data_IF_786001583560
#
_entry.id   IF_786001583560
#
_cell.length_a   1.000
_cell.length_b   1.000
_cell.length_c   1.000
_cell.angle_alpha   90.00
_cell.angle_beta   90.00
_cell.angle_gamma   90.00
#
_symmetry.space_group_name_H-M   'P 1'
#
loop_
_entity.id
_entity.type
_entity.pdbx_description
1 polymer ?
#
# COMPACT_ATOMS: atom_id res chain seq x y z
N UNK A 1 0.65 6.17 -17.78
CA UNK A 1 -0.42 5.14 -16.41
C UNK A 1 0.60 6.63 -14.79
N UNK A 2 -0.22 6.85 -14.00
CA UNK A 2 0.04 7.78 -13.34
C UNK A 2 0.06 7.42 -11.78
N UNK A 3 0.54 7.88 -10.76
CA UNK A 3 0.04 7.16 -9.53
C UNK A 3 -1.21 6.38 -8.63
N UNK A 4 -1.58 7.48 -9.62
CA UNK A 4 -3.60 7.58 -9.20
C UNK A 4 -4.55 5.39 -9.89
N UNK A 5 -3.11 4.92 -10.54
CA UNK A 5 -3.00 3.50 -10.91
C UNK A 5 -2.49 2.73 -10.20
N UNK A 6 -1.81 3.09 -9.12
CA UNK A 6 -0.69 2.41 -8.81
C UNK A 6 -0.88 2.33 -6.96
N UNK A 7 -1.01 1.09 -6.51
CA UNK A 7 -1.24 1.07 -5.01
C UNK A 7 -0.08 0.18 -4.92
N UNK A 8 0.98 0.63 -3.78
CA UNK A 8 1.87 0.08 -3.30
C UNK A 8 1.17 -1.12 -2.17
N UNK A 9 1.54 -2.24 -1.89
CA UNK A 9 0.58 -2.98 -0.72
C UNK A 9 1.87 -3.71 0.23
N UNK A 10 1.86 -3.89 1.30
CA UNK A 10 3.03 -4.13 2.43
C UNK A 10 2.59 -5.68 3.30
N UNK A 11 0.85 -5.40 3.30
CA UNK A 11 0.45 -6.40 4.59
C UNK A 11 -0.85 -7.58 3.53
N UNK A 12 -1.90 -6.87 4.70
CA UNK A 12 -3.58 -7.95 4.59
C UNK A 12 -3.97 -7.65 2.40
N UNK A 13 -3.44 -6.47 2.06
CA UNK A 13 -4.21 -6.58 0.69
C UNK A 13 -3.22 -7.43 -0.43
N UNK A 14 -2.01 -8.05 0.38
CA UNK A 14 -1.06 -8.47 -0.67
C UNK A 14 -2.02 -9.71 -1.49
N UNK A 15 -1.29 -10.04 -2.43
CA UNK A 15 -1.80 -12.12 -3.24
C UNK A 15 -2.03 -12.95 -2.37
N UNK A 16 -3.00 -13.25 -2.14
CA UNK A 16 -2.87 -14.68 -0.89
C UNK A 16 -3.02 -14.31 0.39
N UNK A 17 -3.53 -12.50 0.53
CA UNK A 17 -3.39 -12.40 2.12
C UNK A 17 -5.20 -12.70 2.18
N UNK A 18 -5.91 -12.27 3.18
CA UNK A 18 -7.04 -12.64 4.03
C UNK A 18 -8.00 -11.60 2.99
N UNK A 19 -7.21 -10.42 2.96
CA UNK A 19 -7.78 -8.95 2.37
C UNK A 19 -7.84 -9.14 0.72
N UNK A 20 -6.99 -9.40 0.12
CA UNK A 20 -6.67 -9.17 -1.32
C UNK A 20 -8.28 -9.67 -1.89
N UNK A 21 -9.33 -9.77 -1.55
CA UNK A 21 -10.78 -9.92 -2.14
C UNK A 21 -11.26 -8.23 -2.81
N UNK A 22 -10.53 -7.47 -1.68
CA UNK A 22 -10.49 -6.49 -1.89
C UNK A 22 -10.53 -5.47 -3.22
N UNK A 23 -9.24 -6.41 -3.67
CA UNK A 23 -8.76 -5.62 -5.12
C UNK A 23 -9.18 -7.03 -6.01
N UNK A 24 -9.19 -8.31 -5.30
CA UNK A 24 -9.75 -9.13 -6.65
C UNK A 24 -10.94 -8.07 -7.40
N UNK A 25 -11.48 -8.80 -8.62
CA UNK A 25 -11.84 -8.43 -9.60
C UNK A 25 -11.08 -7.12 -10.85
N UNK A 26 -10.43 -6.21 -10.06
CA UNK A 26 -9.78 -5.48 -10.71
C UNK A 26 -8.97 -5.83 -11.54
N UNK A 27 -8.82 -5.07 -13.46
CA UNK A 27 -7.94 -5.65 -14.21
C UNK A 27 -6.22 -5.14 -13.87
N UNK A 28 -5.44 -5.68 -13.66
CA UNK A 28 -4.35 -5.42 -13.03
C UNK A 28 -3.10 -6.41 -13.31
N UNK A 29 -1.92 -5.79 -13.27
CA UNK A 29 -0.63 -5.99 -12.63
C UNK A 29 -0.15 -6.41 -11.52
N UNK A 30 0.41 -7.36 -10.74
CA UNK A 30 1.22 -7.55 -9.68
C UNK A 30 2.71 -7.27 -10.02
N UNK A 31 3.79 -6.84 -9.19
CA UNK A 31 5.18 -6.65 -9.00
C UNK A 31 5.72 -6.36 -7.92
N UNK A 32 6.93 -6.76 -7.49
CA UNK A 32 7.43 -6.71 -6.46
C UNK A 32 8.12 -5.78 -6.33
N UNK A 33 8.10 -4.68 -5.57
CA UNK A 33 9.19 -2.99 -5.26
C UNK A 33 9.66 -2.97 -3.69
N UNK A 34 10.41 -2.06 -3.59
CA UNK A 34 10.53 -1.90 -2.40
C UNK A 34 9.92 -0.27 -1.82
N UNK A 35 9.47 0.28 -0.92
CA UNK A 35 9.88 1.36 0.11
C UNK A 35 10.76 1.39 0.97
N UNK A 36 10.75 3.00 1.27
CA UNK A 36 11.67 3.16 2.51
C UNK A 36 10.43 3.67 3.50
N UNK A 37 10.84 2.96 5.07
CA UNK A 37 10.16 3.30 6.08
C UNK A 37 10.18 2.81 7.29
N UNK A 38 8.93 3.19 8.28
CA UNK A 38 8.88 1.99 9.80
C UNK A 38 8.07 1.28 9.76
N UNK A 39 8.14 0.13 9.67
CA UNK A 39 7.08 -0.88 10.35
C UNK A 39 6.88 -0.86 11.75
N UNK A 40 5.57 -0.07 12.24
CA UNK A 40 5.34 -0.11 13.66
C UNK A 40 4.07 -1.29 13.78
N UNK A 41 4.17 -1.47 14.57
CA UNK A 41 3.50 -2.58 15.32
C UNK A 41 2.35 -1.75 15.90
N UNK A 42 1.13 -1.03 15.08
CA UNK A 42 0.42 -0.35 15.09
C UNK A 42 -0.97 -0.35 14.15
N UNK A 43 -1.63 0.01 14.55
CA UNK A 43 -3.14 0.10 14.16
C UNK A 43 -4.10 -1.46 14.17
N UNK A 44 -5.24 -1.45 13.83
CA UNK A 44 -6.03 -2.45 13.98
C UNK A 44 -5.63 -3.78 12.78
N UNK A 45 -4.69 -3.52 11.84
CA UNK A 45 -3.69 -4.61 11.15
C UNK A 45 -2.94 -5.47 11.55
N UNK A 46 -2.13 -4.22 12.75
CA UNK A 46 -1.11 -4.97 13.80
C UNK A 46 -1.80 -6.35 14.99
N UNK A 47 -2.95 -5.92 15.33
CA UNK A 47 -3.57 -7.37 16.58
C UNK A 47 -4.15 -8.31 15.58
N UNK A 48 -3.99 -8.17 13.82
CA UNK A 48 -3.59 -9.50 12.96
C UNK A 48 -2.59 -9.58 12.57
N UNK A 49 -1.45 -9.36 12.94
CA UNK A 49 0.18 -9.69 12.74
C UNK A 49 0.51 -8.52 11.02
N UNK A 50 -0.11 -7.13 10.62
CA UNK A 50 0.15 -6.50 9.62
C UNK A 50 0.67 -5.27 10.38
N UNK A 51 1.79 -5.31 10.38
CA UNK A 51 2.07 -3.71 11.45
C UNK A 51 2.09 -2.71 10.18
N UNK A 52 1.09 -2.11 10.63
CA UNK A 52 1.57 -0.17 9.86
C UNK A 52 2.78 0.27 9.23
N UNK A 53 2.74 0.88 8.45
CA UNK A 53 3.77 1.47 7.56
C UNK A 53 3.70 3.43 7.54
N UNK A 54 4.96 3.69 8.32
CA UNK A 54 5.27 5.58 8.12
C UNK A 54 6.29 4.74 7.06
N UNK A 55 6.02 5.76 5.90
CA UNK A 55 6.47 6.22 5.04
C UNK A 55 7.89 7.33 5.85
N UNK A 56 8.91 6.74 4.96
CA UNK A 56 10.23 7.70 5.71
C UNK A 56 11.56 7.40 4.98
N UNK A 57 12.11 8.24 4.32
CA UNK A 57 13.17 8.11 3.15
C UNK A 57 14.55 7.52 4.00
N UNK A 58 14.78 7.60 4.93
CA UNK A 58 15.79 7.39 6.17
C UNK A 58 15.55 6.37 6.48
N UNK A 59 13.75 5.76 6.45
CA UNK A 59 14.12 4.83 6.92
C UNK A 59 14.31 3.10 6.82
N UNK A 60 14.23 2.00 6.75
CA UNK A 60 15.00 0.49 6.27
C UNK A 60 13.80 0.50 5.17
N UNK A 61 14.46 -0.37 4.10
CA UNK A 61 13.90 -1.07 3.18
C UNK A 61 12.81 -1.88 3.83
N UNK A 62 11.36 -1.81 3.01
CA UNK A 62 10.49 -2.30 3.25
C UNK A 62 9.69 -2.83 2.01
N UNK A 63 9.64 -3.98 1.61
CA UNK A 63 9.15 -4.85 0.45
C UNK A 63 7.55 -4.57 0.49
N UNK A 64 7.05 -4.37 -0.43
CA UNK A 64 5.88 -4.15 -1.32
C UNK A 64 5.58 -4.87 -2.29
N UNK A 65 4.52 -5.04 -2.90
CA UNK A 65 3.15 -5.59 -3.75
C UNK A 65 2.72 -4.28 -4.55
N UNK A 66 3.67 -4.19 -5.73
CA UNK A 66 3.06 -3.07 -6.41
C UNK A 66 1.87 -3.69 -7.09
N UNK A 67 0.55 -2.99 -7.14
CA UNK A 67 -0.36 -3.40 -8.34
C UNK A 67 -0.94 -2.09 -9.09
N UNK A 68 -0.91 -2.44 -10.63
CA UNK A 68 -1.28 -1.30 -11.09
C UNK A 68 -2.35 -1.74 -12.06
N UNK A 69 -3.25 -0.94 -11.47
CA UNK A 69 -4.34 -1.36 -12.58
C UNK A 69 -5.22 0.27 -13.30
N UNK A 70 -6.05 -0.18 -14.69
CA UNK A 70 -6.73 1.03 -14.96
C UNK A 70 -7.87 0.97 -14.30
N UNK A 71 -8.07 0.46 -13.29
CA UNK A 71 -9.88 0.63 -12.33
C UNK A 71 -9.86 1.31 -11.04
N UNK A 72 -8.37 0.92 -11.13
CA UNK A 72 -7.82 1.64 -9.36
C UNK A 72 -8.48 3.39 -9.28
N UNK A 73 -8.58 4.12 -9.97
CA UNK A 73 -9.40 5.21 -9.73
C UNK A 73 -10.66 5.47 -9.19
N UNK A 74 -11.13 4.27 -9.47
CA UNK A 74 -12.73 4.11 -9.41
C UNK A 74 -12.74 3.53 -7.98
N UNK A 75 -12.58 3.03 -7.72
CA UNK A 75 -11.79 2.29 -6.57
C UNK A 75 -11.19 2.69 -5.19
N UNK A 76 -10.95 3.82 -5.62
CA UNK A 76 -10.14 4.71 -4.43
C UNK A 76 -11.17 4.85 -2.86
N UNK A 77 -12.59 5.56 -3.87
CA UNK A 77 -13.25 5.78 -2.14
C UNK A 77 -13.65 4.12 -1.36
N UNK A 78 -13.57 3.17 -2.32
CA UNK A 78 -14.29 2.10 -1.69
C UNK A 78 -12.75 1.45 -0.71
N UNK A 79 -11.44 1.99 -0.86
CA UNK A 79 -10.22 1.32 -0.34
C UNK A 79 -10.22 2.04 1.17
N UNK A 80 -10.78 3.64 0.68
CA UNK A 80 -10.41 4.62 1.86
C UNK A 80 -10.84 4.51 3.04
N UNK A 81 -12.42 4.13 2.41
CA UNK A 81 -13.77 3.64 3.74
C UNK A 81 -13.02 2.42 4.22
N UNK A 82 -12.75 1.13 3.94
CA UNK A 82 -12.00 -0.17 4.33
C UNK A 82 -10.84 -0.08 5.15
N UNK A 83 -9.72 1.00 4.92
CA UNK A 83 -9.03 0.92 5.40
C UNK A 83 -9.40 1.84 6.61
N UNK A 84 -10.26 3.05 6.43
CA UNK A 84 -10.89 3.79 7.73
C UNK A 84 -10.06 4.75 8.40
N UNK A 85 -10.01 4.93 9.60
CA UNK A 85 -9.56 6.43 10.02
C UNK A 85 -7.97 6.58 10.81
N UNK A 86 -7.46 4.90 10.76
CA UNK A 86 -6.26 4.42 11.30
C UNK A 86 -5.14 4.82 10.17
N UNK A 87 -5.40 4.62 9.38
CA UNK A 87 -4.71 4.72 7.90
C UNK A 87 -4.69 6.18 6.66
N UNK A 88 -3.76 6.40 6.38
CA UNK A 88 -4.29 7.63 5.18
C UNK A 88 -3.42 7.14 3.78
N UNK A 89 -4.31 7.25 2.77
CA UNK A 89 -3.65 7.23 1.34
C UNK A 89 -3.01 7.86 1.30
N UNK A 90 -1.27 8.16 1.07
CA UNK A 90 -0.23 8.88 0.97
C UNK A 90 0.72 9.02 -0.50
N UNK A 91 1.06 9.45 -1.25
CA UNK A 91 2.54 8.96 -2.29
C UNK A 91 3.62 8.51 -2.13
N UNK A 92 4.31 7.42 -2.33
CA UNK A 92 5.67 7.02 -1.95
C UNK A 92 5.84 6.82 -3.44
N UNK A 93 7.21 6.88 -3.27
CA UNK A 93 7.90 6.37 -4.28
C UNK A 93 9.00 4.75 -4.24
N UNK A 94 8.32 4.00 -5.17
CA UNK A 94 8.47 2.38 -5.24
C UNK A 94 9.39 2.39 -5.96
N UNK A 95 10.78 1.46 -5.53
CA UNK A 95 12.16 1.20 -6.37
C UNK A 95 11.40 -0.44 -6.73
N UNK A 96 11.68 -0.79 -8.07
CA UNK A 96 11.44 -1.92 -9.23
C UNK A 96 12.98 -2.32 -9.37
N UNK A 97 14.05 -1.88 -8.72
CA UNK A 97 15.25 -2.10 -8.66
C UNK A 97 16.17 -1.80 -9.88
N UNK A 98 15.13 -1.36 -10.89
CA UNK A 98 15.79 -0.65 -12.11
C UNK A 98 15.32 0.54 -12.17
N UNK A 99 14.49 1.31 -12.31
CA UNK A 99 14.01 2.32 -12.20
C UNK A 99 12.61 2.36 -10.46
N UNK A 100 12.01 3.87 -10.75
CA UNK A 100 11.34 4.34 -9.41
C UNK A 100 10.14 4.53 -10.18
N UNK A 101 9.08 4.31 -9.47
CA UNK A 101 7.70 4.83 -9.78
C UNK A 101 6.76 5.18 -8.65
N UNK A 102 6.22 6.60 -8.78
CA UNK A 102 5.22 7.15 -7.81
C UNK A 102 3.57 6.01 -8.10
N UNK A 103 3.31 5.55 -6.95
CA UNK A 103 2.44 4.71 -6.07
C UNK A 103 1.33 5.63 -5.20
N UNK A 104 0.37 5.21 -4.72
CA UNK A 104 -0.27 5.37 -3.21
C UNK A 104 -0.06 4.06 -2.32
N UNK A 105 0.22 4.22 -1.30
CA UNK A 105 0.41 3.38 -0.10
C UNK A 105 -0.35 3.85 0.83
N UNK A 106 -1.17 3.02 2.01
CA UNK A 106 -1.82 2.53 3.01
C UNK A 106 -0.93 3.62 4.41
N UNK A 107 -0.63 4.48 4.37
CA UNK A 107 0.19 4.60 5.73
C UNK A 107 -0.52 4.62 7.27
N UNK A 108 -0.12 4.20 8.07
CA UNK A 108 -0.63 4.85 9.55
C UNK A 108 -0.82 5.90 9.48
N UNK A 109 -1.88 7.14 9.82
CA UNK A 109 -2.32 8.19 10.38
C UNK A 109 -0.96 8.54 11.70
N UNK A 110 -0.23 9.66 11.18
CA UNK A 110 0.22 10.11 12.53
C UNK A 110 -0.90 10.22 13.90
N UNK A 111 -0.14 10.23 14.95
CA UNK A 111 -1.05 10.66 16.25
C UNK A 111 -1.45 11.84 16.32
N UNK A 112 -2.43 12.38 16.69
CA UNK A 112 -2.63 14.18 16.77
C UNK A 112 -1.83 14.72 18.10
#
# INVERSE_FOLDING_TARGET
MNRDHRLAVYGSLAPGQANHHQLAGLGGGWQPGVVRGWLVDSGWGAAAGYPGLRPDPMGPEVMVQLFTSEDLPDHWDRLDAFEGEEYERVPVDVDLGTYRVQAHIYALRPEP
#
